data_IF_645005188051
#
_entry.id   IF_645005188051
#
_cell.length_a   1.000
_cell.length_b   1.000
_cell.length_c   1.000
_cell.angle_alpha   90.00
_cell.angle_beta   90.00
_cell.angle_gamma   90.00
#
_symmetry.space_group_name_H-M   'P 1'
#
loop_
_entity.id
_entity.type
_entity.pdbx_description
1 polymer ?
#
# COMPACT_ATOMS: atom_id res chain seq x y z
N UNK A 1 -7.42 88.88 -44.77
CA UNK A 1 -6.30 89.03 -45.36
C UNK A 1 -5.02 87.18 -45.35
N UNK A 2 -5.28 86.90 -46.20
CA UNK A 2 -4.36 86.12 -47.18
C UNK A 2 -4.30 84.88 -46.64
N UNK A 3 -4.37 83.72 -47.09
CA UNK A 3 -3.33 83.29 -48.78
C UNK A 3 -3.06 81.87 -47.70
N UNK A 4 -3.85 80.46 -48.05
CA UNK A 4 -3.63 79.48 -48.92
C UNK A 4 -2.74 79.18 -49.34
N UNK A 5 -2.35 77.67 -49.04
CA UNK A 5 -1.01 76.67 -49.93
C UNK A 5 -1.22 75.38 -48.40
N UNK A 6 -1.73 74.06 -49.05
CA UNK A 6 -1.90 73.18 -49.98
C UNK A 6 -0.59 72.26 -50.47
N UNK A 7 -0.97 71.05 -50.33
CA UNK A 7 -0.60 69.65 -50.70
C UNK A 7 0.69 69.34 -50.14
N UNK A 8 0.30 68.33 -49.67
CA UNK A 8 -0.01 66.83 -50.07
C UNK A 8 0.43 65.90 -49.23
N UNK A 9 -0.18 64.01 -49.46
CA UNK A 9 0.44 63.01 -49.41
C UNK A 9 0.48 62.15 -48.04
N UNK A 10 -0.48 61.62 -47.73
CA UNK A 10 -0.66 60.51 -47.25
C UNK A 10 0.54 59.41 -46.76
N UNK A 11 0.05 58.95 -45.50
CA UNK A 11 0.11 57.51 -45.07
C UNK A 11 -0.80 57.16 -43.90
N UNK A 12 -2.17 56.36 -44.13
CA UNK A 12 -3.19 55.94 -43.16
C UNK A 12 -2.88 55.16 -42.21
N UNK A 13 -3.74 55.27 -41.20
CA UNK A 13 -4.20 54.29 -40.07
C UNK A 13 -3.43 54.36 -38.59
N UNK A 14 -4.23 53.64 -37.60
CA UNK A 14 -4.90 53.25 -37.40
C UNK A 14 -5.97 53.59 -35.90
N UNK A 15 -7.38 52.96 -36.22
CA UNK A 15 -8.17 52.40 -35.29
C UNK A 15 -9.71 51.41 -35.64
N UNK A 16 -9.74 50.05 -35.44
CA UNK A 16 -10.42 49.70 -35.56
C UNK A 16 -11.05 48.70 -34.34
N UNK A 17 -12.39 49.45 -34.19
CA UNK A 17 -13.57 49.07 -33.22
C UNK A 17 -13.31 47.31 -32.93
N UNK A 18 -12.90 47.03 -32.26
CA UNK A 18 -13.01 45.39 -31.87
C UNK A 18 -14.36 45.43 -30.74
N UNK A 19 -15.22 45.21 -30.80
CA UNK A 19 -15.93 43.48 -30.41
C UNK A 19 -16.03 43.38 -28.87
N UNK A 20 -16.92 43.72 -28.53
CA UNK A 20 -17.14 42.95 -26.90
C UNK A 20 -17.04 41.59 -27.15
N UNK A 21 -16.74 40.51 -26.81
CA UNK A 21 -16.29 39.48 -26.27
C UNK A 21 -16.12 38.66 -25.14
N UNK A 22 -17.25 38.31 -25.10
CA UNK A 22 -17.63 37.86 -23.66
C UNK A 22 -16.48 37.06 -23.12
N UNK A 23 -15.79 37.34 -21.76
CA UNK A 23 -15.52 36.79 -20.50
C UNK A 23 -15.93 36.67 -19.28
N UNK A 24 -16.90 35.56 -19.37
CA UNK A 24 -17.69 35.03 -17.82
C UNK A 24 -16.07 34.12 -17.54
N UNK A 25 -15.23 34.64 -16.60
CA UNK A 25 -14.89 34.03 -16.07
C UNK A 25 -15.34 33.78 -14.96
N UNK A 26 -16.10 32.52 -15.06
CA UNK A 26 -17.22 31.18 -13.99
C UNK A 26 -15.97 30.48 -13.57
N UNK A 27 -15.44 31.73 -12.52
CA UNK A 27 -14.59 30.39 -11.14
C UNK A 27 -15.71 29.40 -10.57
N UNK A 28 -15.40 28.33 -11.59
CA UNK A 28 -15.62 26.93 -10.80
C UNK A 28 -14.92 26.89 -9.44
N UNK A 29 -16.17 27.24 -8.46
CA UNK A 29 -16.38 26.90 -7.39
C UNK A 29 -15.85 25.12 -7.11
N UNK A 30 -14.38 24.87 -6.89
CA UNK A 30 -14.49 23.18 -6.98
C UNK A 30 -14.72 23.00 -5.55
N UNK A 31 -15.63 22.11 -5.81
CA UNK A 31 -16.85 21.56 -4.37
C UNK A 31 -15.70 21.12 -3.63
N UNK A 32 -15.73 21.46 -2.21
CA UNK A 32 -14.67 21.32 -0.96
C UNK A 32 -14.69 19.70 -0.67
N UNK A 33 -15.88 18.69 -1.11
CA UNK A 33 -15.82 17.81 -0.98
C UNK A 33 -15.24 16.89 -2.02
N UNK A 34 -15.37 17.27 -3.33
CA UNK A 34 -14.43 16.98 -4.36
C UNK A 34 -13.16 17.17 -4.39
N UNK A 35 -12.52 18.07 -3.63
CA UNK A 35 -11.08 18.41 -3.29
C UNK A 35 -10.45 17.74 -2.53
N UNK A 36 -11.68 17.17 -1.37
CA UNK A 36 -11.08 16.14 -0.35
C UNK A 36 -10.99 14.76 -0.50
N UNK A 37 -11.66 14.33 -1.96
CA UNK A 37 -11.79 12.73 -2.46
C UNK A 37 -10.45 12.52 -2.78
N UNK A 38 -10.22 13.44 -4.21
CA UNK A 38 -8.91 13.64 -4.75
C UNK A 38 -7.37 13.53 -3.55
N UNK A 39 -7.38 14.41 -2.94
CA UNK A 39 -6.66 14.66 -1.67
C UNK A 39 -6.34 12.96 -0.90
N UNK A 40 -7.77 12.27 -1.39
CA UNK A 40 -7.49 10.87 -0.19
C UNK A 40 -7.00 10.15 -1.26
N UNK A 41 -7.59 9.92 -2.63
CA UNK A 41 -6.98 8.72 -3.34
C UNK A 41 -5.60 8.96 -3.49
N UNK A 42 -5.37 10.22 -3.91
CA UNK A 42 -3.38 10.81 -4.02
C UNK A 42 -2.60 9.61 -2.74
N UNK A 43 -3.43 10.31 -1.49
CA UNK A 43 -2.72 9.40 -0.05
C UNK A 43 -2.87 7.97 -0.52
N UNK A 44 -3.67 7.01 -0.55
CA UNK A 44 -3.57 6.32 -0.59
C UNK A 44 -2.81 5.41 -1.34
N UNK A 45 -2.60 6.21 -3.13
CA UNK A 45 -1.34 5.90 -3.87
C UNK A 45 -0.10 6.02 -3.25
N UNK A 46 -0.13 6.75 -2.37
CA UNK A 46 1.40 7.46 -1.75
C UNK A 46 1.48 6.20 -0.91
N UNK A 47 0.59 5.73 0.29
CA UNK A 47 0.50 4.90 1.37
C UNK A 47 1.25 3.34 0.59
N UNK A 48 0.48 2.89 -0.90
CA UNK A 48 0.67 1.71 -1.90
C UNK A 48 2.32 2.13 -1.90
N UNK A 49 2.93 2.44 -2.21
CA UNK A 49 3.80 3.26 -2.93
C UNK A 49 5.08 3.06 -1.89
N UNK A 50 4.68 2.71 -0.64
CA UNK A 50 5.25 3.05 0.35
C UNK A 50 5.73 1.67 0.87
N UNK A 51 4.65 1.00 0.84
CA UNK A 51 4.30 -0.50 1.09
C UNK A 51 5.17 -1.22 0.29
N UNK A 52 5.04 -0.77 -1.20
CA UNK A 52 5.50 -1.64 -2.16
C UNK A 52 7.25 -1.42 -1.95
N UNK A 53 7.70 -0.14 -1.67
CA UNK A 53 9.10 0.10 -1.43
C UNK A 53 9.39 -0.60 -0.24
N UNK A 54 9.09 -0.64 0.87
CA UNK A 54 8.96 -1.43 2.54
C UNK A 54 9.62 -3.03 2.07
N UNK A 55 8.12 -4.30 1.15
CA UNK A 55 8.11 -5.46 0.34
C UNK A 55 9.68 -5.47 -0.58
N UNK A 56 9.60 -4.13 -1.27
CA UNK A 56 11.20 -4.55 -1.74
C UNK A 56 12.41 -4.39 -0.98
N UNK A 57 11.99 -3.39 -0.44
CA UNK A 57 13.36 -3.22 0.49
C UNK A 57 13.78 -4.46 1.15
N UNK A 58 12.48 -5.17 2.43
CA UNK A 58 12.31 -6.10 2.72
C UNK A 58 13.02 -7.72 1.83
N UNK A 59 12.35 -7.83 0.70
CA UNK A 59 13.29 -8.94 -0.27
C UNK A 59 14.57 -8.83 -0.52
N UNK A 60 15.04 -7.85 -0.74
CA UNK A 60 16.48 -7.41 -0.81
C UNK A 60 17.35 -7.49 0.27
N UNK A 61 16.58 -7.15 1.52
CA UNK A 61 17.27 -7.52 3.15
C UNK A 61 17.24 -8.98 3.82
N UNK A 62 16.86 -9.81 2.76
CA UNK A 62 16.26 -10.91 2.74
C UNK A 62 15.49 -11.55 4.23
N UNK A 63 14.56 -10.75 4.35
CA UNK A 63 13.66 -10.47 5.15
C UNK A 63 12.68 -11.56 5.14
N UNK A 64 12.21 -12.71 6.33
CA UNK A 64 11.13 -13.55 5.71
C UNK A 64 9.89 -12.49 6.09
N UNK A 65 8.64 -13.04 5.78
CA UNK A 65 6.92 -13.03 5.21
C UNK A 65 6.78 -12.59 6.53
N UNK A 66 7.23 -13.17 7.86
CA UNK A 66 6.52 -12.56 9.46
C UNK A 66 6.89 -11.01 9.48
N UNK A 67 8.60 -10.82 9.97
CA UNK A 67 8.84 -9.01 9.88
C UNK A 67 8.16 -8.09 8.81
N UNK A 68 8.11 -8.28 7.72
CA UNK A 68 7.71 -7.72 6.88
C UNK A 68 6.18 -7.16 6.49
N UNK A 69 5.60 -8.43 7.12
CA UNK A 69 4.43 -8.61 7.33
C UNK A 69 4.11 -7.44 8.56
N UNK A 70 4.78 -7.31 9.89
CA UNK A 70 4.65 -6.89 10.91
C UNK A 70 5.23 -5.74 10.89
N UNK A 71 5.73 -5.26 9.87
CA UNK A 71 6.21 -3.43 9.67
C UNK A 71 5.34 -2.74 8.63
N UNK A 72 4.66 -3.56 8.07
CA UNK A 72 3.83 -3.17 7.09
C UNK A 72 2.35 -2.78 7.56
N UNK A 73 2.06 -3.79 8.59
CA UNK A 73 0.89 -3.44 9.71
C UNK A 73 1.74 -1.87 10.53
N UNK A 74 2.42 -2.37 11.07
CA UNK A 74 2.98 -0.98 12.19
C UNK A 74 2.82 0.82 10.98
N UNK A 75 3.44 0.74 9.67
CA UNK A 75 3.01 0.97 9.08
C UNK A 75 1.32 1.80 9.20
N UNK A 76 1.03 1.17 8.48
CA UNK A 76 -0.17 1.37 8.43
C UNK A 76 -1.23 1.97 9.48
N UNK A 77 -0.89 1.28 10.92
CA UNK A 77 -1.60 1.74 12.30
C UNK A 77 -0.90 3.21 12.45
N UNK A 78 0.45 3.32 12.41
CA UNK A 78 1.15 4.55 12.82
C UNK A 78 0.30 5.21 11.55
N UNK A 79 0.16 5.88 10.79
CA UNK A 79 -0.43 6.63 9.57
C UNK A 79 -2.12 6.56 9.73
N UNK A 80 -2.80 5.41 10.44
CA UNK A 80 -4.13 5.87 11.12
C UNK A 80 -4.61 6.58 12.50
N UNK A 81 -2.83 7.49 12.80
CA UNK A 81 -2.95 8.37 13.95
C UNK A 81 -2.61 9.50 13.37
N UNK A 82 -1.91 9.01 12.24
CA UNK A 82 -0.92 10.42 11.64
C UNK A 82 -1.02 10.90 10.48
N UNK A 83 -0.84 12.12 9.92
CA UNK A 83 -1.42 12.72 8.61
C UNK A 83 -0.32 12.62 8.01
N UNK A 84 -0.14 12.13 6.78
CA UNK A 84 0.81 12.04 5.96
C UNK A 84 2.02 13.08 5.47
N UNK A 85 1.12 14.36 6.02
CA UNK A 85 1.73 15.97 5.31
C UNK A 85 2.84 15.82 6.77
N UNK A 86 2.61 15.97 7.90
CA UNK A 86 3.27 15.45 9.23
C UNK A 86 4.66 14.78 9.33
N UNK A 87 4.73 13.72 8.34
CA UNK A 87 6.13 12.85 8.26
C UNK A 87 6.71 12.68 7.09
N UNK A 88 8.08 12.18 6.65
CA UNK A 88 8.20 11.78 5.61
C UNK A 88 8.14 10.16 5.66
N UNK A 89 6.74 9.92 4.37
CA UNK A 89 6.50 8.47 5.01
C UNK A 89 7.55 7.03 4.95
N UNK A 90 9.10 7.64 3.84
CA UNK A 90 9.59 6.65 3.77
C UNK A 90 10.47 6.67 4.61
N UNK A 91 10.96 7.72 5.57
CA UNK A 91 11.27 7.45 6.83
C UNK A 91 10.88 6.24 7.96
N UNK A 92 9.68 6.61 7.75
CA UNK A 92 8.41 5.81 8.44
C UNK A 92 8.83 4.29 8.50
N UNK A 93 8.89 4.21 7.26
CA UNK A 93 8.44 2.70 6.30
C UNK A 93 10.20 2.17 6.28
N UNK A 94 11.38 2.67 6.55
CA UNK A 94 12.72 2.02 6.53
C UNK A 94 12.53 2.11 8.09
N UNK A 95 12.30 2.80 9.18
CA UNK A 95 12.21 2.82 10.53
C UNK A 95 10.86 1.68 11.31
N UNK A 96 9.95 1.25 10.31
CA UNK A 96 9.09 -0.27 10.85
C UNK A 96 9.51 -0.86 10.29
N UNK A 97 10.49 -1.11 9.35
CA UNK A 97 11.29 -2.35 8.82
C UNK A 97 12.15 -2.49 9.97
N UNK A 98 13.14 -1.61 10.83
CA UNK A 98 14.41 -1.84 11.47
C UNK A 98 13.58 -2.28 12.20
N UNK A 99 12.24 -1.85 12.92
CA UNK A 99 10.97 -2.27 14.33
C UNK A 99 10.91 -3.17 14.44
N UNK A 100 10.04 -3.98 12.89
CA UNK A 100 9.62 -5.35 12.90
C UNK A 100 11.18 -6.69 13.31
N UNK A 101 12.11 -6.11 12.12
CA UNK A 101 12.84 -7.18 12.54
C UNK A 101 13.36 -7.21 14.05
N UNK A 102 13.71 -6.00 15.11
CA UNK A 102 13.76 -6.15 16.57
C UNK A 102 12.41 -6.94 17.37
N UNK A 103 11.41 -6.89 16.46
CA UNK A 103 9.90 -7.12 17.49
C UNK A 103 9.60 -8.58 17.08
N UNK A 104 10.26 -9.41 15.72
CA UNK A 104 10.04 -10.67 15.28
C UNK A 104 11.54 -11.44 15.51
N UNK A 105 12.37 -10.91 16.33
CA UNK A 105 13.68 -11.14 16.77
C UNK A 105 14.67 -11.57 15.68
N UNK A 106 14.67 -10.93 14.48
CA UNK A 106 15.20 -11.32 13.09
C UNK A 106 16.24 -9.90 12.88
N UNK A 107 17.15 -10.35 13.39
CA UNK A 107 18.85 -9.81 13.47
C UNK A 107 19.25 -8.88 11.91
N UNK A 108 18.80 -7.73 11.89
CA UNK A 108 18.81 -6.83 10.33
C UNK A 108 19.78 -5.75 10.96
N UNK A 109 21.36 -5.71 10.83
CA UNK A 109 21.94 -4.46 10.53
C UNK A 109 21.05 -2.76 10.22
N UNK A 110 21.08 -2.21 11.45
CA UNK A 110 20.82 -0.82 10.88
C UNK A 110 21.47 -0.41 9.70
N UNK A 111 22.69 -0.62 9.64
CA UNK A 111 23.22 -0.02 8.49
C UNK A 111 23.10 -0.76 6.93
N UNK A 112 23.08 -1.76 7.05
CA UNK A 112 22.33 -2.89 5.94
C UNK A 112 20.79 -2.22 5.45
N UNK A 113 20.19 -1.94 6.52
CA UNK A 113 18.32 -1.51 6.65
C UNK A 113 19.01 -0.09 5.68
N UNK A 114 19.42 0.97 6.19
CA UNK A 114 19.75 2.04 5.93
C UNK A 114 19.97 2.04 3.78
N UNK A 115 21.08 1.20 4.10
CA UNK A 115 22.17 0.96 2.89
C UNK A 115 21.07 0.61 1.54
N UNK A 116 19.99 -0.37 2.02
CA UNK A 116 18.91 -0.95 1.20
C UNK A 116 18.03 -0.34 0.83
N UNK A 117 17.53 0.43 1.77
CA UNK A 117 16.26 1.43 1.72
C UNK A 117 16.96 2.76 0.75
N UNK A 118 17.60 3.40 1.00
CA UNK A 118 18.34 4.77 0.68
C UNK A 118 18.48 4.14 -1.35
N UNK A 119 19.23 3.03 -1.54
CA UNK A 119 19.20 2.56 -2.97
C UNK A 119 18.07 2.29 -3.75
N UNK A 120 17.03 1.32 -3.27
CA UNK A 120 15.50 1.20 -2.97
C UNK A 120 14.96 2.08 -3.86
N UNK A 121 15.07 3.65 -2.46
CA UNK A 121 14.31 4.82 -3.41
C UNK A 121 15.47 5.41 -4.47
N UNK A 122 16.47 5.08 -4.18
CA UNK A 122 17.59 6.38 -5.46
C UNK A 122 17.93 5.22 -5.97
N UNK A 123 17.23 4.45 -7.57
CA UNK A 123 18.08 3.55 -7.78
C UNK A 123 19.17 4.06 -9.01
N UNK A 124 19.07 5.72 -9.47
CA UNK A 124 19.89 6.15 -9.98
C UNK A 124 21.15 6.96 -9.40
N UNK A 125 20.93 7.20 -8.48
CA UNK A 125 22.31 7.91 -7.39
C UNK A 125 23.30 6.49 -6.77
N UNK A 126 24.50 7.03 -6.79
CA UNK A 126 25.74 6.08 -6.16
C UNK A 126 25.29 5.96 -4.87
N UNK A 127 25.48 5.19 -4.46
CA UNK A 127 25.53 4.38 -2.99
C UNK A 127 25.92 5.39 -2.00
N UNK A 128 24.84 5.33 -0.85
CA UNK A 128 25.56 5.94 0.63
C UNK A 128 26.92 5.90 0.55
N UNK A 129 27.45 6.99 0.48
CA UNK A 129 29.41 6.80 0.77
C UNK A 129 29.61 7.65 1.90
N UNK A 130 28.34 9.15 2.46
CA UNK A 130 28.67 9.57 3.61
C UNK A 130 28.85 8.79 4.78
N UNK A 131 29.72 9.47 5.47
CA UNK A 131 29.35 8.82 6.58
C UNK A 131 28.54 9.53 7.50
N UNK A 132 28.72 10.88 7.09
CA UNK A 132 27.78 11.91 8.14
C UNK A 132 26.15 11.61 7.75
N UNK A 133 25.68 11.72 6.56
CA UNK A 133 24.33 11.07 6.11
C UNK A 133 23.53 10.30 7.19
N UNK A 134 25.09 9.17 6.61
CA UNK A 134 24.28 7.81 7.24
C UNK A 134 24.18 7.73 9.08
N UNK A 135 24.91 8.85 9.32
CA UNK A 135 25.21 9.33 10.66
C UNK A 135 23.48 9.80 11.35
N UNK A 136 23.32 11.16 10.50
CA UNK A 136 21.89 11.35 10.87
C UNK A 136 20.89 10.57 10.45
N UNK A 137 21.07 9.96 9.59
CA UNK A 137 19.81 8.90 9.03
C UNK A 137 19.62 7.90 10.00
N UNK A 138 21.02 7.19 10.54
CA UNK A 138 20.37 6.55 11.97
C UNK A 138 20.36 7.66 13.33
N UNK A 139 20.55 8.54 13.25
CA UNK A 139 19.48 9.67 14.62
C UNK A 139 18.22 10.09 14.57
N UNK A 140 18.11 9.72 13.04
CA UNK A 140 16.96 10.00 12.78
C UNK A 140 15.59 9.25 13.14
N UNK A 141 16.06 8.09 12.50
CA UNK A 141 15.26 6.67 12.30
C UNK A 141 15.28 6.32 14.02
N UNK A 142 15.98 6.51 15.26
CA UNK A 142 16.25 6.27 16.28
C UNK A 142 15.19 7.42 17.13
N UNK A 143 15.30 8.37 16.54
CA UNK A 143 13.73 9.16 16.92
C UNK A 143 12.24 8.87 16.47
N UNK A 144 12.56 8.12 15.52
CA UNK A 144 11.24 8.10 14.48
C UNK A 144 10.97 6.67 14.97
N UNK A 145 11.35 5.79 15.57
CA UNK A 145 11.58 4.37 16.23
C UNK A 145 10.93 4.71 17.34
N UNK A 146 10.99 5.51 18.57
CA UNK A 146 10.52 5.83 19.89
C UNK A 146 9.15 6.74 19.38
N UNK A 147 9.04 7.86 18.33
CA UNK A 147 7.68 8.01 17.96
C UNK A 147 6.85 6.98 17.47
N UNK A 148 7.24 5.95 16.75
CA UNK A 148 6.08 5.02 16.40
C UNK A 148 5.56 4.54 17.37
N UNK A 149 6.77 3.77 18.55
CA UNK A 149 6.21 3.35 19.17
C UNK A 149 5.39 3.54 20.56
N UNK A 150 5.52 4.94 20.80
CA UNK A 150 4.54 6.21 22.05
C UNK A 150 3.08 6.04 21.19
N UNK A 151 3.12 6.43 19.44
CA UNK A 151 1.97 6.39 19.01
C UNK A 151 1.09 5.41 19.18
N UNK A 152 2.00 4.32 19.06
CA UNK A 152 1.19 2.74 19.12
C UNK A 152 1.12 2.88 19.82
N UNK A 153 1.21 3.04 20.95
CA UNK A 153 1.40 2.58 22.96
C UNK A 153 2.31 1.24 22.88
N UNK A 154 3.23 1.23 22.63
CA UNK A 154 4.28 0.44 23.00
C UNK A 154 3.35 -1.35 22.36
N UNK A 155 2.06 -1.38 21.77
CA UNK A 155 1.31 -2.35 21.30
C UNK A 155 1.68 -2.43 19.64
N UNK A 156 3.00 -3.40 19.01
CA UNK A 156 3.39 -3.53 18.09
C UNK A 156 3.43 -4.66 17.59
N UNK A 157 3.07 -5.84 18.35
CA UNK A 157 2.69 -6.90 18.18
C UNK A 157 1.31 -7.25 17.90
N UNK A 158 0.78 -8.32 16.88
CA UNK A 158 -0.32 -8.50 16.15
C UNK A 158 -0.14 -9.43 15.71
N UNK A 159 -1.31 -10.41 15.93
CA UNK A 159 -1.81 -11.99 15.40
C UNK A 159 -1.49 -11.75 13.64
N UNK A 160 -0.57 -12.95 12.74
CA UNK A 160 -0.84 -12.09 12.21
C UNK A 160 -1.36 -14.00 11.17
N UNK A 161 -1.94 -13.37 9.95
CA UNK A 161 -2.48 -14.82 9.35
C UNK A 161 -1.43 -15.66 8.62
N UNK A 162 -0.58 -15.25 8.59
CA UNK A 162 0.67 -16.39 8.26
C UNK A 162 0.67 -17.90 9.08
N UNK A 163 0.74 -18.15 10.22
CA UNK A 163 0.33 -18.79 11.51
C UNK A 163 -0.64 -19.93 10.62
N UNK A 164 -2.20 -18.95 10.69
CA UNK A 164 -3.29 -19.41 10.23
C UNK A 164 -3.45 -20.33 8.63
N UNK A 165 -2.90 -19.35 8.11
CA UNK A 165 -3.39 -19.67 6.48
C UNK A 165 -1.56 -21.55 6.18
N UNK A 166 -0.86 -21.43 6.86
CA UNK A 166 -0.11 -22.50 7.15
C UNK A 166 -0.66 -23.97 7.89
N UNK A 167 -1.39 -23.58 8.57
CA UNK A 167 -2.16 -24.96 9.20
C UNK A 167 -3.50 -25.07 8.63
N UNK A 168 -3.88 -24.07 7.75
CA UNK A 168 -5.30 -24.12 6.94
C UNK A 168 -4.98 -24.41 5.52
N UNK A 169 -3.52 -24.68 5.03
CA UNK A 169 -3.22 -25.15 3.77
C UNK A 169 -2.33 -26.82 3.98
N UNK A 170 -2.15 -26.81 5.25
CA UNK A 170 -1.42 -27.91 5.67
C UNK A 170 -3.57 -29.01 5.69
N UNK A 171 -4.09 -28.89 6.12
CA UNK A 171 -5.62 -29.48 6.29
C UNK A 171 -6.17 -29.45 5.04
N UNK A 172 -6.29 -28.90 4.32
CA UNK A 172 -6.68 -28.82 2.74
C UNK A 172 -5.82 -29.88 2.31
N UNK A 173 -4.48 -29.50 2.26
CA UNK A 173 -3.76 -30.79 1.74
C UNK A 173 -4.03 -32.31 1.82
N UNK A 174 -4.42 -32.78 3.24
CA UNK A 174 -4.94 -33.90 3.61
C UNK A 174 -6.16 -34.30 2.96
N UNK A 175 -7.20 -33.04 2.89
CA UNK A 175 -8.94 -33.41 2.39
C UNK A 175 -8.84 -32.96 0.97
N UNK A 176 -7.89 -33.32 0.35
CA UNK A 176 -7.79 -33.12 -1.22
C UNK A 176 -7.19 -34.32 -1.49
N UNK A 177 -7.19 -34.24 -2.92
CA UNK A 177 -6.40 -35.99 -4.21
C UNK A 177 -5.20 -34.88 -4.31
N UNK A 178 -4.17 -35.72 -3.40
CA UNK A 178 -2.90 -35.71 -3.77
C UNK A 178 -2.55 -35.11 -4.83
N UNK A 179 -2.57 -35.78 -6.11
CA UNK A 179 -2.30 -35.66 -7.83
C UNK A 179 -3.17 -33.80 -8.23
N UNK A 180 -4.30 -33.65 -7.35
CA UNK A 180 -4.31 -32.00 -7.98
C UNK A 180 -3.88 -31.25 -7.05
N UNK A 181 -3.75 -31.45 -5.65
CA UNK A 181 -2.68 -30.54 -4.55
C UNK A 181 -1.72 -29.76 -5.37
N UNK A 182 -0.58 -31.36 -5.73
CA UNK A 182 0.59 -31.28 -6.09
C UNK A 182 0.54 -30.94 -7.62
N UNK A 183 -0.24 -30.66 -8.49
CA UNK A 183 -0.46 -29.85 -9.76
C UNK A 183 -0.96 -28.39 -9.61
N UNK A 184 -1.79 -27.90 -8.59
CA UNK A 184 -2.27 -26.73 -8.55
C UNK A 184 -1.87 -25.97 -7.89
N UNK A 185 -1.13 -24.62 -7.59
CA UNK A 185 -0.12 -23.92 -6.59
C UNK A 185 -1.25 -22.77 -6.33
N UNK A 186 -1.90 -23.57 -5.99
CA UNK A 186 -3.07 -22.94 -4.65
C UNK A 186 -2.15 -21.96 -2.98
N UNK A 187 -1.31 -23.27 -2.76
CA UNK A 187 -0.53 -22.68 -1.86
C UNK A 187 0.29 -21.49 -1.82
N UNK A 188 1.34 -21.07 -3.12
CA UNK A 188 1.95 -19.85 -3.77
C UNK A 188 1.37 -19.28 -4.00
N UNK A 189 -0.38 -19.01 -4.90
CA UNK A 189 -0.99 -17.87 -5.14
C UNK A 189 -1.50 -17.60 -3.47
N UNK A 190 -2.06 -18.56 -2.52
CA UNK A 190 -2.28 -17.85 -0.93
C UNK A 190 -1.40 -16.95 -0.92
N UNK A 191 -0.50 -17.30 -0.78
CA UNK A 191 1.27 -16.83 -0.01
C UNK A 191 1.07 -15.13 -0.60
N UNK A 192 0.94 -15.49 -2.24
CA UNK A 192 1.27 -14.04 -2.64
C UNK A 192 0.48 -13.23 -2.70
N UNK A 193 -1.09 -13.57 -2.26
CA UNK A 193 -2.35 -13.04 -2.00
C UNK A 193 -2.22 -12.04 -0.92
N UNK A 194 -1.44 -12.72 0.16
CA UNK A 194 -1.35 -12.96 1.69
C UNK A 194 -0.38 -11.33 1.80
N UNK A 195 0.92 -11.70 0.59
CA UNK A 195 1.32 -10.60 1.01
C UNK A 195 1.06 -9.00 0.17
N UNK A 196 0.59 -9.59 -1.18
CA UNK A 196 -0.55 -8.16 -1.71
C UNK A 196 -1.25 -7.94 -0.68
N UNK A 197 -2.31 -8.55 0.19
CA UNK A 197 -3.28 -7.81 1.47
C UNK A 197 -3.14 -6.58 2.11
N UNK A 198 -1.17 -6.70 2.83
CA UNK A 198 -0.69 -5.96 3.28
C UNK A 198 -0.16 -4.49 2.49
N UNK A 199 -0.27 -4.33 0.95
CA UNK A 199 -0.49 -3.35 0.68
C UNK A 199 -1.83 -2.25 0.73
N UNK A 200 -2.60 -3.26 1.02
CA UNK A 200 -4.10 -2.40 1.79
C UNK A 200 -3.85 -2.30 3.46
N UNK A 201 -5.13 -1.72 3.85
CA UNK A 201 -5.31 -1.41 5.05
C UNK A 201 -6.17 -2.63 5.77
N UNK A 202 -6.57 -3.57 5.05
CA UNK A 202 -7.48 -4.74 5.06
C UNK A 202 -6.81 -5.74 6.46
N UNK A 203 -5.46 -5.35 6.85
CA UNK A 203 -4.65 -6.64 7.72
C UNK A 203 -5.06 -5.24 8.92
N UNK A 204 -5.56 -4.66 8.81
CA UNK A 204 -6.09 -3.93 10.15
C UNK A 204 -7.57 -4.15 11.24
N UNK A 205 -8.61 -4.00 9.57
CA UNK A 205 -9.71 -3.89 9.93
C UNK A 205 -10.65 -5.66 10.26
N UNK A 206 -9.67 -6.58 9.88
CA UNK A 206 -10.03 -8.24 9.81
C UNK A 206 -9.34 -8.78 10.51
N UNK A 207 -10.02 -9.96 11.51
CA UNK A 207 -8.87 -10.77 12.20
C UNK A 207 -7.92 -11.62 11.23
N UNK A 208 -7.00 -12.79 11.56
CA UNK A 208 -6.18 -13.12 11.12
C UNK A 208 -6.26 -14.35 10.37
N UNK A 209 -7.25 -14.96 11.59
CA UNK A 209 -8.14 -15.73 10.99
C UNK A 209 -9.13 -15.95 10.07
N UNK A 210 -9.52 -14.77 9.83
CA UNK A 210 -10.76 -14.39 8.26
C UNK A 210 -9.76 -14.42 7.38
N UNK A 211 -8.79 -13.07 7.27
CA UNK A 211 -7.71 -12.64 6.40
C UNK A 211 -7.20 -14.31 5.25
N UNK A 212 -6.77 -15.44 6.64
CA UNK A 212 -6.06 -16.17 5.83
C UNK A 212 -7.35 -17.18 5.29
N UNK A 213 -8.04 -17.35 5.76
CA UNK A 213 -9.49 -18.03 5.19
C UNK A 213 -10.12 -17.51 3.74
N UNK A 214 -10.09 -16.13 3.75
CA UNK A 214 -10.39 -15.46 2.92
C UNK A 214 -9.75 -15.41 1.59
N UNK A 215 -8.39 -15.36 1.72
CA UNK A 215 -6.93 -15.17 0.72
C UNK A 215 -6.84 -16.97 0.29
N UNK A 216 -7.42 -18.37 1.31
CA UNK A 216 -7.33 -19.26 0.56
C UNK A 216 -8.70 -19.53 -0.31
N UNK A 217 -9.55 -18.84 0.48
CA UNK A 217 -11.31 -18.80 -0.63
C UNK A 217 -10.88 -18.85 -1.76
N UNK A 218 -10.43 -17.01 -1.84
CA UNK A 218 -9.84 -16.65 -3.11
C UNK A 218 -8.82 -17.77 -4.19
N UNK A 219 -8.41 -18.13 -3.65
CA UNK A 219 -7.11 -19.00 -4.24
C UNK A 219 -7.66 -20.11 -4.76
N UNK A 220 -8.59 -21.40 -4.41
CA UNK A 220 -9.18 -21.75 -4.87
C UNK A 220 -10.48 -21.96 -5.83
N UNK A 221 -11.39 -20.69 -5.50
CA UNK A 221 -11.82 -19.90 -6.28
C UNK A 221 -10.85 -19.54 -8.08
N UNK A 222 -9.90 -19.24 -7.47
CA UNK A 222 -9.25 -18.78 -8.79
C UNK A 222 -8.93 -19.82 -9.82
N UNK A 223 -8.56 -21.52 -8.82
CA UNK A 223 -7.71 -22.69 -9.85
C UNK A 223 -9.45 -22.82 -10.01
N UNK A 224 -10.48 -22.51 -9.85
CA UNK A 224 -11.95 -23.43 -9.76
C UNK A 224 -11.88 -24.97 -9.25
N UNK A 225 -11.47 -24.95 -8.17
CA UNK A 225 -11.17 -26.13 -7.22
C UNK A 225 -12.49 -26.01 -6.21
N UNK A 226 -12.97 -26.49 -6.54
CA UNK A 226 -13.89 -27.34 -4.96
C UNK A 226 -14.07 -28.01 -3.95
N UNK A 227 -13.45 -27.58 -2.52
CA UNK A 227 -13.32 -28.97 -1.45
C UNK A 227 -14.32 -29.97 -1.98
N UNK A 228 -13.72 -31.05 -2.06
CA UNK A 228 -14.47 -32.22 -1.89
C UNK A 228 -15.75 -32.17 -0.59
N UNK A 229 -17.03 -33.02 -1.01
CA UNK A 229 -18.11 -33.36 0.01
C UNK A 229 -18.67 -31.69 0.65
N UNK A 230 -18.23 -30.66 0.20
CA UNK A 230 -18.74 -29.19 0.52
C UNK A 230 -20.10 -28.95 0.22
N UNK A 231 -20.57 -29.99 -0.71
CA UNK A 231 -22.50 -29.77 -0.84
C UNK A 231 -22.96 -31.03 -0.19
N UNK A 232 -22.21 -31.47 0.29
CA UNK A 232 -22.71 -32.68 1.64
C UNK A 232 -22.52 -32.78 2.62
N UNK A 233 -21.69 -32.17 3.18
CA UNK A 233 -21.98 -31.25 4.89
C UNK A 233 -22.60 -30.74 5.19
N UNK A 234 -22.50 -30.68 6.28
CA UNK A 234 -23.75 -30.06 7.22
C UNK A 234 -22.79 -28.37 7.49
N UNK A 235 -21.91 -28.48 7.61
CA UNK A 235 -21.04 -26.82 7.55
C UNK A 235 -20.11 -27.04 7.12
N UNK A 236 -19.91 -25.78 5.84
CA UNK A 236 -18.95 -25.27 4.93
C UNK A 236 -17.54 -25.38 5.45
N UNK A 237 -17.07 -25.91 4.54
CA UNK A 237 -15.17 -26.23 5.16
C UNK A 237 -14.67 -24.98 5.56
N UNK A 238 -15.16 -23.54 5.15
CA UNK A 238 -14.55 -22.74 5.62
C UNK A 238 -14.22 -21.99 7.21
N UNK A 239 -16.01 -22.48 7.56
CA UNK A 239 -16.22 -22.49 9.10
C UNK A 239 -15.82 -23.69 9.73
N UNK A 240 -15.26 -24.41 9.58
CA UNK A 240 -14.23 -25.81 10.23
C UNK A 240 -13.15 -24.96 10.78
N UNK A 241 -12.30 -23.67 9.78
CA UNK A 241 -11.40 -22.97 10.45
C UNK A 241 -11.67 -21.64 10.96
N UNK A 242 -12.77 -21.33 10.76
CA UNK A 242 -13.21 -19.86 11.65
C UNK A 242 -14.98 -20.38 11.81
N UNK A 243 -15.52 -20.35 12.78
CA UNK A 243 -17.01 -20.72 13.30
C UNK A 243 -17.62 -19.61 13.37
N UNK A 244 -16.73 -18.30 13.42
CA UNK A 244 -17.58 -16.82 13.10
C UNK A 244 -17.83 -16.20 11.83
N UNK A 245 -16.71 -16.86 11.20
CA UNK A 245 -16.45 -16.61 9.89
C UNK A 245 -18.16 -16.78 9.08
N UNK A 246 -18.41 -15.52 8.46
CA UNK A 246 -19.38 -15.35 7.39
C UNK A 246 -19.31 -15.00 5.99
N UNK A 247 -19.51 -15.89 4.85
CA UNK A 247 -19.17 -16.08 3.22
C UNK A 247 -19.34 -14.35 3.45
N UNK A 248 -20.52 -13.82 3.49
CA UNK A 248 -20.21 -12.26 3.40
C UNK A 248 -18.97 -11.07 3.69
N UNK A 249 -18.65 -11.77 4.91
CA UNK A 249 -17.72 -11.22 5.30
C UNK A 249 -16.27 -11.99 3.88
N UNK A 250 -16.21 -12.83 3.89
CA UNK A 250 -14.99 -13.56 3.15
C UNK A 250 -15.14 -12.74 1.53
N UNK A 251 -16.37 -12.81 0.92
CA UNK A 251 -16.50 -11.78 0.07
C UNK A 251 -15.83 -10.48 0.16
N UNK A 252 -16.42 -9.74 0.97
CA UNK A 252 -16.09 -8.34 1.40
C UNK A 252 -14.19 -8.29 1.37
N UNK A 253 -13.79 -9.47 2.34
CA UNK A 253 -12.08 -8.74 1.85
C UNK A 253 -11.70 -9.61 0.86
N UNK A 254 -12.42 -10.44 -0.15
CA UNK A 254 -11.70 -10.54 -1.35
C UNK A 254 -12.09 -9.49 -2.50
N UNK A 255 -13.40 -8.88 -1.64
CA UNK A 255 -13.34 -7.77 -2.69
C UNK A 255 -12.40 -6.34 -2.49
N UNK A 256 -11.87 -5.65 -0.92
CA UNK A 256 -10.68 -5.18 -0.83
C UNK A 256 -9.72 -5.58 -1.36
N UNK A 257 -9.01 -7.03 -1.45
CA UNK A 257 -8.11 -7.55 -1.81
C UNK A 257 -8.28 -6.79 -3.67
N UNK A 258 -9.30 -6.96 -4.08
CA UNK A 258 -9.14 -6.67 -5.53
C UNK A 258 -8.91 -5.55 -5.69
N UNK A 259 -9.36 -4.44 -4.55
CA UNK A 259 -8.98 -2.78 -4.56
C UNK A 259 -7.96 -2.71 -4.66
N UNK A 260 -7.02 -3.60 -4.05
CA UNK A 260 -5.32 -3.67 -3.96
C UNK A 260 -5.17 -3.53 -5.06
N UNK A 261 -5.30 -4.57 -6.23
CA UNK A 261 -4.88 -4.66 -7.35
C UNK A 261 -5.35 -3.87 -8.51
N UNK A 262 -6.59 -3.07 -8.71
CA UNK A 262 -7.11 -2.23 -9.30
C UNK A 262 -5.89 -1.18 -8.41
N UNK A 263 -5.50 -0.76 -7.72
CA UNK A 263 -4.71 0.41 -7.29
C UNK A 263 -3.18 0.43 -8.15
N UNK A 264 -2.55 -0.78 -7.87
CA UNK A 264 -1.73 -1.25 -8.30
C UNK A 264 -1.80 -0.65 -10.34
N UNK A 265 -2.57 -0.99 -10.86
CA UNK A 265 -2.50 -0.66 -12.29
C UNK A 265 -2.81 0.76 -12.50
N UNK A 266 -2.76 1.46 -11.66
CA UNK A 266 -3.42 3.15 -11.30
C UNK A 266 -1.90 3.80 -11.56
N UNK A 267 -0.38 2.85 -11.34
CA UNK A 267 0.58 2.97 -11.07
C UNK A 267 1.32 3.24 -11.85
#
# INVERSE_FOLDING_TARGET
MSGSLVLDSNMAAPMRRKDHTLMSKATRTEDPSRRRRSHHDDDELVHFRIVRFMMESGIKLRMTSVPMATAAIIYHRFFSHCRLQDYDPYLIGMTAISLASKVEEEHLKIRDVINVCYRTRHQDKPPLESQTELSDLRQAMASCELLIMRTLGFNVTKELPHKYLLHYLKSLADWMDRSVWERTPIRDTAWAMLRDLYHGKVCLWHKAQHLAVAVLYFSLLCYGIEVPLNNQAETKWWKVFSEDITEEQIKNIIEQIMDVYDLEQRL
#
